data_IF_809901425055
#
_entry.id   IF_809901425055
#
_cell.length_a   1.000
_cell.length_b   1.000
_cell.length_c   1.000
_cell.angle_alpha   90.00
_cell.angle_beta   90.00
_cell.angle_gamma   90.00
#
_symmetry.space_group_name_H-M   'P 1'
#
loop_
_entity.id
_entity.type
_entity.pdbx_description
1 polymer ?
#
# COMPACT_ATOMS: atom_id res chain seq x y z
N UNK A 1 -14.23 -33.51 -11.57
CA UNK A 1 -15.57 -33.56 -12.82
C UNK A 1 -15.50 -31.86 -13.62
N UNK A 2 -15.46 -32.19 -14.84
CA UNK A 2 -15.78 -30.74 -15.29
C UNK A 2 -17.11 -30.59 -15.19
N UNK A 3 -17.66 -29.37 -15.89
CA UNK A 3 -19.49 -29.39 -15.81
C UNK A 3 -19.97 -29.91 -16.95
N UNK A 4 -19.28 -30.07 -17.90
CA UNK A 4 -19.62 -30.78 -18.96
C UNK A 4 -19.75 -31.84 -18.88
N UNK A 5 -18.38 -32.81 -18.16
CA UNK A 5 -18.70 -34.35 -17.91
C UNK A 5 -20.02 -34.73 -16.67
N UNK A 6 -20.49 -33.78 -15.54
CA UNK A 6 -20.99 -34.16 -14.64
C UNK A 6 -22.34 -33.69 -15.78
N UNK A 7 -22.76 -33.09 -16.69
CA UNK A 7 -24.19 -33.00 -17.43
C UNK A 7 -24.28 -33.76 -18.24
N UNK A 8 -22.85 -34.73 -18.72
CA UNK A 8 -23.42 -36.40 -19.44
C UNK A 8 -24.03 -36.76 -18.01
N UNK A 9 -22.87 -37.27 -17.27
CA UNK A 9 -23.47 -37.84 -16.44
C UNK A 9 -25.01 -38.38 -16.06
N UNK A 10 -25.27 -36.73 -15.54
CA UNK A 10 -26.94 -36.53 -15.31
C UNK A 10 -27.68 -36.50 -16.30
N UNK A 11 -27.77 -36.69 -17.26
CA UNK A 11 -28.46 -37.02 -18.65
C UNK A 11 -28.48 -38.63 -19.13
N UNK A 12 -27.87 -39.17 -18.31
CA UNK A 12 -27.58 -40.64 -18.43
C UNK A 12 -28.27 -41.35 -17.44
N UNK A 13 -28.42 -40.68 -16.16
CA UNK A 13 -28.98 -40.69 -14.57
C UNK A 13 -30.56 -41.02 -14.96
N UNK A 14 -31.16 -42.57 -14.45
CA UNK A 14 -32.86 -42.06 -13.95
C UNK A 14 -32.60 -40.61 -12.75
N UNK A 15 -34.06 -40.07 -13.06
CA UNK A 15 -34.37 -39.23 -12.46
C UNK A 15 -34.46 -39.09 -10.49
N UNK A 16 -35.05 -40.89 -10.66
CA UNK A 16 -35.20 -40.98 -9.10
C UNK A 16 -33.52 -40.94 -8.67
N UNK A 17 -32.37 -41.64 -9.45
CA UNK A 17 -31.51 -41.48 -9.07
C UNK A 17 -30.56 -39.72 -8.31
N UNK A 18 -31.20 -39.03 -10.00
CA UNK A 18 -30.74 -37.31 -9.92
C UNK A 18 -31.56 -36.97 -8.07
N UNK A 19 -32.81 -37.29 -7.74
CA UNK A 19 -33.31 -36.76 -6.86
C UNK A 19 -32.44 -37.26 -5.59
N UNK A 20 -32.22 -38.27 -5.35
CA UNK A 20 -31.23 -38.96 -4.61
C UNK A 20 -29.90 -37.99 -4.24
N UNK A 21 -29.00 -38.31 -5.17
CA UNK A 21 -27.62 -37.81 -5.46
C UNK A 21 -27.50 -35.84 -5.03
N UNK A 22 -29.05 -35.10 -5.50
CA UNK A 22 -29.15 -34.21 -5.03
C UNK A 22 -29.42 -34.00 -3.54
N UNK A 23 -30.62 -34.79 -3.14
CA UNK A 23 -30.63 -34.48 -1.63
C UNK A 23 -29.22 -35.01 -0.65
N UNK A 24 -28.26 -35.63 -1.05
CA UNK A 24 -26.96 -36.05 -0.37
C UNK A 24 -26.43 -35.05 -0.69
N UNK A 25 -25.92 -34.50 -1.31
CA UNK A 25 -25.61 -33.46 -1.80
C UNK A 25 -25.65 -32.21 -1.00
N UNK A 26 -26.81 -31.96 -0.92
CA UNK A 26 -27.07 -30.67 -0.30
C UNK A 26 -27.20 -31.13 1.41
N UNK A 27 -27.80 -32.03 1.90
CA UNK A 27 -27.07 -32.35 3.21
C UNK A 27 -25.63 -32.37 3.31
N UNK A 28 -25.16 -32.18 2.65
CA UNK A 28 -23.87 -32.37 3.42
C UNK A 28 -23.18 -30.70 3.13
N UNK A 29 -24.07 -29.43 2.81
CA UNK A 29 -23.72 -28.55 2.96
C UNK A 29 -23.93 -27.30 4.23
N UNK A 30 -22.68 -26.40 4.76
CA UNK A 30 -23.47 -25.91 6.03
C UNK A 30 -24.60 -24.83 5.67
N UNK A 31 -24.84 -24.41 6.98
CA UNK A 31 -26.09 -23.67 7.33
C UNK A 31 -26.04 -22.45 6.19
N UNK A 32 -25.28 -21.52 6.40
CA UNK A 32 -24.62 -20.41 5.30
C UNK A 32 -24.67 -20.79 3.84
N UNK A 33 -24.06 -21.67 3.84
CA UNK A 33 -24.09 -22.24 1.82
C UNK A 33 -25.55 -22.55 1.41
N UNK A 34 -26.62 -23.71 2.51
CA UNK A 34 -27.96 -23.86 2.62
C UNK A 34 -28.67 -22.26 1.89
N UNK A 35 -28.64 -21.54 2.88
CA UNK A 35 -29.24 -20.20 2.83
C UNK A 35 -28.87 -19.51 1.38
N UNK A 36 -27.59 -19.34 0.82
CA UNK A 36 -26.90 -19.26 -0.77
C UNK A 36 -27.92 -19.65 -1.70
N UNK A 37 -27.93 -20.94 -1.38
CA UNK A 37 -28.63 -21.84 -2.49
C UNK A 37 -30.00 -22.03 -2.95
N UNK A 38 -30.51 -21.94 -1.56
CA UNK A 38 -32.31 -22.17 -1.55
C UNK A 38 -32.92 -21.23 -2.36
N UNK A 39 -32.37 -20.12 -2.60
CA UNK A 39 -32.89 -19.25 -3.42
C UNK A 39 -33.29 -19.76 -4.83
N UNK A 40 -31.88 -19.83 -5.02
CA UNK A 40 -31.50 -20.49 -6.64
C UNK A 40 -32.27 -21.95 -6.78
N UNK A 41 -32.24 -22.36 -6.05
CA UNK A 41 -32.34 -24.20 -6.34
C UNK A 41 -34.51 -24.21 -6.11
N UNK A 42 -35.14 -23.15 -5.30
CA UNK A 42 -36.54 -22.61 -5.52
C UNK A 42 -36.84 -22.62 -6.95
N UNK A 43 -36.04 -21.41 -7.39
CA UNK A 43 -36.23 -20.86 -9.02
C UNK A 43 -36.53 -22.13 -9.83
N UNK A 44 -34.64 -22.62 -9.90
CA UNK A 44 -34.54 -23.59 -10.92
C UNK A 44 -35.86 -24.35 -10.64
N UNK A 45 -36.49 -24.92 -9.44
CA UNK A 45 -37.42 -26.18 -9.60
C UNK A 45 -38.88 -25.21 -9.78
N UNK A 46 -38.87 -24.21 -10.34
CA UNK A 46 -40.29 -23.42 -10.28
C UNK A 46 -40.26 -23.25 -11.39
N UNK A 47 -39.31 -23.60 -12.14
CA UNK A 47 -39.16 -23.63 -13.92
C UNK A 47 -38.76 -22.14 -14.69
N UNK A 48 -38.36 -21.23 -13.24
CA UNK A 48 -38.35 -19.86 -13.67
C UNK A 48 -36.58 -20.12 -14.57
N UNK A 49 -36.73 -19.84 -15.80
CA UNK A 49 -35.13 -19.53 -16.82
C UNK A 49 -33.98 -19.03 -15.94
N UNK A 50 -32.72 -19.38 -15.61
CA UNK A 50 -32.00 -18.65 -14.98
C UNK A 50 -31.58 -17.88 -16.43
N UNK A 51 -32.12 -16.75 -15.89
CA UNK A 51 -32.01 -15.07 -16.76
C UNK A 51 -30.48 -15.65 -15.75
N UNK A 52 -29.29 -15.63 -16.81
CA UNK A 52 -28.34 -15.57 -16.44
C UNK A 52 -28.30 -13.94 -15.73
N UNK A 53 -28.15 -14.08 -14.26
CA UNK A 53 -27.73 -13.17 -13.17
C UNK A 53 -27.02 -12.13 -14.47
N UNK A 54 -27.04 -11.25 -14.87
CA UNK A 54 -25.67 -10.20 -15.71
C UNK A 54 -24.45 -10.65 -14.28
N UNK A 55 -23.64 -11.47 -14.18
CA UNK A 55 -22.43 -11.34 -13.27
C UNK A 55 -21.54 -9.90 -13.66
N UNK A 56 -22.25 -9.53 -12.95
CA UNK A 56 -22.30 -7.74 -12.44
C UNK A 56 -24.06 -7.23 -12.30
N UNK A 57 -24.08 -7.10 -10.76
CA UNK A 57 -24.45 -6.17 -9.99
C UNK A 57 -22.95 -5.19 -9.90
N UNK A 58 -23.04 -4.07 -10.48
CA UNK A 58 -22.30 -3.42 -10.90
C UNK A 58 -22.43 -2.61 -9.44
N UNK A 59 -21.94 -2.80 -8.37
CA UNK A 59 -22.08 -1.87 -7.39
C UNK A 59 -22.43 -0.88 -7.75
N UNK A 60 -23.40 0.27 -7.57
CA UNK A 60 -23.80 1.14 -8.12
C UNK A 60 -22.25 2.57 -7.69
N UNK A 61 -21.63 2.91 -8.05
CA UNK A 61 -20.63 3.60 -7.80
C UNK A 61 -21.06 4.65 -6.62
N UNK A 62 -21.80 5.01 -7.07
CA UNK A 62 -22.51 6.10 -5.99
C UNK A 62 -22.62 5.51 -4.31
N UNK A 63 -23.15 4.18 -4.86
CA UNK A 63 -23.57 3.47 -2.92
C UNK A 63 -22.03 3.01 -2.82
N UNK A 64 -21.27 2.42 -4.15
CA UNK A 64 -19.98 2.49 -2.95
C UNK A 64 -19.44 3.33 -2.69
N UNK A 65 -19.12 4.80 -3.27
CA UNK A 65 -18.78 5.97 -2.28
C UNK A 65 -19.43 6.49 -1.26
N UNK A 66 -20.94 6.25 -1.16
CA UNK A 66 -21.64 6.72 0.14
C UNK A 66 -21.41 5.42 1.44
N UNK A 67 -21.03 4.23 0.71
CA UNK A 67 -20.41 3.34 2.15
C UNK A 67 -18.86 3.35 2.23
N UNK A 68 -18.41 3.78 1.46
CA UNK A 68 -17.22 3.85 1.51
C UNK A 68 -16.68 4.77 2.96
N UNK A 69 -17.52 6.42 2.22
CA UNK A 69 -17.51 7.71 3.21
C UNK A 69 -17.85 7.29 4.69
N UNK A 70 -19.20 6.64 4.43
CA UNK A 70 -19.73 6.55 6.06
C UNK A 70 -19.22 5.49 6.67
N UNK A 71 -18.16 4.76 6.00
CA UNK A 71 -16.98 3.85 6.64
C UNK A 71 -16.01 4.49 7.59
N UNK A 72 -15.87 5.72 6.28
CA UNK A 72 -14.16 6.34 7.08
C UNK A 72 -14.55 7.29 8.08
N UNK A 73 -15.84 8.03 8.20
CA UNK A 73 -16.63 8.90 8.65
C UNK A 73 -16.63 8.20 10.51
N UNK A 74 -16.93 6.57 10.63
CA UNK A 74 -17.40 6.15 11.48
C UNK A 74 -15.80 5.29 12.11
N UNK A 75 -14.86 4.83 11.08
CA UNK A 75 -13.32 5.49 11.48
C UNK A 75 -12.59 5.94 12.44
N UNK A 76 -12.95 7.19 11.67
CA UNK A 76 -12.26 8.70 12.12
C UNK A 76 -12.91 9.09 13.67
N UNK A 77 -14.34 8.34 13.82
CA UNK A 77 -15.18 8.70 15.32
C UNK A 77 -14.87 7.67 15.56
N UNK A 78 -14.05 6.91 15.89
CA UNK A 78 -13.98 5.67 16.58
C UNK A 78 -14.70 4.36 16.99
N UNK A 79 -15.75 4.18 16.40
CA UNK A 79 -16.93 3.80 16.48
C UNK A 79 -16.61 1.79 16.02
N UNK A 80 -15.81 1.49 15.57
CA UNK A 80 -15.72 0.41 15.12
C UNK A 80 -14.13 -0.04 16.42
N UNK A 81 -13.55 0.89 17.64
CA UNK A 81 -13.19 0.43 18.84
C UNK A 81 -13.54 0.51 19.97
N UNK A 82 -14.20 1.45 19.79
CA UNK A 82 -15.01 1.86 21.47
C UNK A 82 -16.42 1.65 21.41
N UNK A 83 -16.89 0.92 22.64
CA UNK A 83 -18.33 0.99 22.80
C UNK A 83 -19.05 1.96 22.66
N UNK A 84 -20.08 2.26 21.88
CA UNK A 84 -21.38 2.81 21.45
C UNK A 84 -22.32 2.30 20.83
N UNK A 85 -23.11 2.94 20.78
CA UNK A 85 -24.58 2.50 19.90
C UNK A 85 -24.73 2.71 18.57
N UNK A 86 -23.95 3.49 17.62
CA UNK A 86 -24.03 3.62 15.77
C UNK A 86 -23.36 2.33 15.42
N UNK A 87 -22.37 1.23 15.98
CA UNK A 87 -21.80 0.13 15.33
C UNK A 87 -22.12 -0.85 16.56
N UNK A 88 -22.83 -1.71 16.03
CA UNK A 88 -22.99 -3.19 17.50
C UNK A 88 -21.83 -3.63 17.49
N UNK A 89 -21.39 -4.32 18.68
CA UNK A 89 -20.37 -5.08 19.23
C UNK A 89 -20.17 -5.81 18.01
N UNK A 90 -21.23 -6.53 18.07
CA UNK A 90 -20.93 -8.17 16.75
C UNK A 90 -20.52 -7.92 15.14
N UNK A 91 -21.01 -6.08 14.95
CA UNK A 91 -20.37 -5.73 13.76
C UNK A 91 -19.04 -5.01 13.60
N UNK A 92 -18.63 -4.37 14.61
CA UNK A 92 -16.94 -3.98 14.73
C UNK A 92 -16.00 -4.52 14.03
N UNK A 93 -16.00 -6.09 14.66
CA UNK A 93 -14.99 -6.76 13.72
C UNK A 93 -15.26 -7.11 12.54
N UNK A 94 -16.02 -6.70 11.88
CA UNK A 94 -16.52 -6.73 10.10
C UNK A 94 -15.66 -6.08 9.49
N UNK A 95 -15.21 -4.36 9.62
CA UNK A 95 -14.45 -3.54 9.44
C UNK A 95 -13.52 -3.93 8.25
N UNK A 96 -12.74 -5.29 9.06
CA UNK A 96 -11.67 -5.36 8.12
C UNK A 96 -12.38 -6.08 6.79
N UNK A 97 -13.89 -6.91 6.20
CA UNK A 97 -13.94 -7.58 5.40
C UNK A 97 -14.84 -6.63 4.57
N UNK A 98 -14.95 -5.20 5.16
CA UNK A 98 -15.77 -4.14 4.63
C UNK A 98 -14.39 -3.32 3.87
N UNK A 99 -13.56 -2.87 4.66
CA UNK A 99 -11.96 -2.19 3.50
C UNK A 99 -11.57 -3.46 2.79
N UNK A 100 -11.10 -4.78 2.53
CA UNK A 100 -11.06 -5.43 1.73
C UNK A 100 -11.70 -5.87 0.45
N UNK A 101 -13.45 -5.43 0.69
CA UNK A 101 -14.19 -5.65 -0.39
C UNK A 101 -13.93 -4.19 -1.15
N UNK A 102 -14.11 -3.48 -0.43
CA UNK A 102 -13.59 -1.79 -1.01
C UNK A 102 -12.35 -1.76 -1.73
N UNK A 103 -11.25 -2.30 -1.35
CA UNK A 103 -10.48 -2.23 -2.40
C UNK A 103 -10.14 -2.84 -3.62
N UNK A 104 -11.18 -4.32 -3.74
CA UNK A 104 -11.40 -4.98 -4.63
C UNK A 104 -12.41 -4.22 -5.54
N UNK A 105 -13.10 -3.58 -5.05
CA UNK A 105 -14.17 -3.25 -6.18
C UNK A 105 -13.34 -1.81 -6.83
N UNK A 106 -12.87 -0.86 -6.39
CA UNK A 106 -12.37 -0.32 -6.13
C UNK A 106 -11.41 -0.47 -7.56
N UNK A 107 -10.62 -1.42 -7.48
CA UNK A 107 -9.47 -1.91 -8.14
C UNK A 107 -9.69 -2.07 -9.27
N UNK A 108 -11.39 -2.62 -9.46
CA UNK A 108 -11.96 -2.93 -10.79
C UNK A 108 -12.24 -2.09 -11.56
N UNK A 109 -12.15 -0.95 -11.09
CA UNK A 109 -12.54 0.49 -11.72
C UNK A 109 -11.51 0.92 -12.82
N UNK A 110 -11.58 0.74 -14.27
CA UNK A 110 -10.97 1.04 -15.62
C UNK A 110 -10.52 2.59 -15.37
N UNK A 111 -9.27 2.64 -15.88
CA UNK A 111 -9.15 4.56 -16.10
C UNK A 111 -9.88 5.20 -17.09
N UNK A 112 -10.36 4.39 -18.06
CA UNK A 112 -11.98 5.39 -18.88
C UNK A 112 -13.07 5.55 -18.18
N UNK A 113 -13.50 5.15 -17.21
CA UNK A 113 -14.45 5.41 -16.40
C UNK A 113 -14.46 6.33 -15.83
N UNK A 114 -15.39 6.89 -15.91
CA UNK A 114 -16.17 8.86 -15.64
C UNK A 114 -16.27 8.71 -14.11
N UNK A 115 -15.65 7.98 -13.51
CA UNK A 115 -15.46 7.83 -11.92
C UNK A 115 -14.40 7.33 -11.69
N UNK A 116 -13.20 7.35 -12.67
CA UNK A 116 -12.19 6.41 -12.29
C UNK A 116 -11.33 7.50 -10.93
N UNK A 117 -11.04 9.10 -11.36
CA UNK A 117 -10.82 9.98 -10.37
C UNK A 117 -11.38 9.83 -8.77
N UNK A 118 -12.43 9.38 -9.07
CA UNK A 118 -13.26 9.37 -7.46
C UNK A 118 -12.66 8.09 -7.24
N UNK A 119 -12.64 7.08 -7.79
CA UNK A 119 -12.29 5.76 -7.12
C UNK A 119 -10.88 5.39 -6.69
N UNK A 120 -9.78 6.47 -7.63
CA UNK A 120 -8.59 6.95 -7.11
C UNK A 120 -8.30 7.28 -6.03
N UNK A 121 -9.40 8.37 -6.01
CA UNK A 121 -9.48 9.46 -4.79
C UNK A 121 -9.95 8.35 -3.23
N UNK A 122 -10.67 7.77 -3.63
CA UNK A 122 -11.43 6.67 -2.46
C UNK A 122 -10.15 6.07 -2.11
N UNK A 123 -9.73 5.16 -2.56
CA UNK A 123 -8.50 4.14 -2.94
C UNK A 123 -7.64 4.74 -1.80
N UNK A 124 -7.17 6.12 -1.99
CA UNK A 124 -6.18 7.10 -1.85
C UNK A 124 -6.75 6.84 0.13
N UNK A 125 -7.67 7.48 0.30
CA UNK A 125 -7.91 7.92 1.54
C UNK A 125 -8.84 6.58 2.15
N UNK A 126 -8.33 5.01 1.77
CA UNK A 126 -8.59 4.26 2.71
C UNK A 126 -7.11 3.35 2.84
N UNK A 127 -6.28 3.92 1.90
CA UNK A 127 -5.07 3.44 2.35
C UNK A 127 -4.37 4.77 3.33
N UNK A 128 -4.45 5.95 3.30
CA UNK A 128 -4.25 6.83 4.77
C UNK A 128 -4.55 6.17 6.17
N UNK A 129 -6.44 5.86 5.69
CA UNK A 129 -7.09 5.71 7.14
C UNK A 129 -6.66 4.07 7.50
N UNK A 130 -5.80 2.92 6.90
CA UNK A 130 -4.83 2.30 7.33
C UNK A 130 -3.94 2.61 8.00
N UNK A 131 -3.10 3.16 6.97
CA UNK A 131 -1.86 3.99 7.71
C UNK A 131 -1.77 4.77 8.76
N UNK A 132 -2.71 5.15 8.93
CA UNK A 132 -3.07 6.14 10.53
C UNK A 132 -3.75 5.24 11.56
N UNK A 133 -4.56 3.97 11.51
CA UNK A 133 -4.71 3.06 12.38
C UNK A 133 -3.85 2.28 12.76
N UNK A 134 -1.64 2.10 11.71
CA UNK A 134 -1.19 1.73 12.37
C UNK A 134 -0.80 2.46 13.77
N UNK A 135 -0.78 3.84 13.93
CA UNK A 135 -0.45 4.74 14.79
C UNK A 135 -1.35 4.62 16.16
N UNK A 136 -2.83 4.92 15.35
CA UNK A 136 -3.90 5.41 16.56
C UNK A 136 -4.77 4.40 16.24
N UNK A 137 -5.62 3.99 17.55
CA UNK A 137 -6.62 2.92 17.86
C UNK A 137 -7.62 3.49 17.22
N UNK A 138 -7.90 2.74 15.58
CA UNK A 138 -9.02 3.23 15.15
C UNK A 138 -9.76 1.84 14.81
N UNK A 139 -9.32 0.66 15.15
CA UNK A 139 -9.92 -0.63 15.44
C UNK A 139 -8.90 -1.90 16.51
N UNK A 140 -9.73 -2.55 16.68
CA UNK A 140 -9.43 -3.15 18.20
C UNK A 140 -8.20 -4.42 16.81
N UNK A 141 -7.22 -3.69 16.97
CA UNK A 141 -6.16 -4.70 16.35
C UNK A 141 -4.69 -3.90 16.23
N UNK A 142 -3.50 -4.66 16.64
CA UNK A 142 -2.14 -4.42 16.03
C UNK A 142 -1.14 -4.33 15.06
N UNK A 143 -2.11 -4.68 14.31
CA UNK A 143 -1.74 -4.63 12.62
C UNK A 143 -2.75 -5.01 11.60
N UNK A 144 -3.32 -3.44 11.02
CA UNK A 144 -4.86 -3.07 10.21
C UNK A 144 -4.46 -3.35 8.82
N UNK A 145 -3.21 -3.29 8.46
CA UNK A 145 -3.16 -4.08 6.96
C UNK A 145 -3.21 -5.61 7.10
N UNK A 146 -2.66 -6.29 8.00
CA UNK A 146 -2.31 -7.79 8.02
C UNK A 146 -4.09 -8.11 8.66
N UNK A 147 -5.18 -7.27 9.26
CA UNK A 147 -6.16 -7.38 9.22
C UNK A 147 -7.17 -7.53 8.03
N UNK A 148 -7.02 -6.79 6.99
CA UNK A 148 -7.61 -6.64 6.00
C UNK A 148 -7.21 -7.27 4.70
N UNK A 149 -6.12 -8.77 5.21
CA UNK A 149 -5.12 -8.98 4.49
C UNK A 149 -4.63 -8.91 2.99
N UNK A 150 -3.65 -7.36 3.54
CA UNK A 150 -2.78 -6.76 2.45
C UNK A 150 -1.83 -6.82 3.40
N UNK A 151 -0.32 -6.69 2.44
CA UNK A 151 1.05 -6.37 2.68
C UNK A 151 0.54 -4.62 2.88
N UNK A 152 1.19 -3.89 3.28
CA UNK A 152 1.43 -2.18 3.06
C UNK A 152 1.98 -1.91 1.99
N UNK A 153 2.57 -2.51 1.28
CA UNK A 153 4.05 -2.20 -0.19
C UNK A 153 2.69 -2.31 -1.27
N UNK A 154 2.00 -4.08 -1.04
CA UNK A 154 1.18 -4.36 -1.80
C UNK A 154 0.09 -3.66 -2.75
N UNK A 155 -0.54 -2.73 -1.12
CA UNK A 155 -1.37 -1.34 -1.12
C UNK A 155 -0.99 -0.14 -1.86
N UNK A 156 -0.09 -0.33 -1.44
CA UNK A 156 0.75 1.09 -1.77
C UNK A 156 0.96 1.12 -3.67
N UNK A 157 1.45 -0.01 -3.45
CA UNK A 157 1.45 -0.24 -5.18
C UNK A 157 0.17 -0.67 -6.52
N UNK A 158 -0.67 -0.94 -5.42
CA UNK A 158 -2.16 -1.17 -6.40
C UNK A 158 -2.54 0.80 -6.67
N UNK A 159 -2.60 1.45 -5.32
CA UNK A 159 -2.57 3.30 -5.41
C UNK A 159 -1.59 3.64 -6.15
N UNK A 160 -0.43 3.56 -6.25
CA UNK A 160 0.48 4.44 -7.20
C UNK A 160 0.28 4.05 -8.92
N UNK A 161 0.38 2.65 -9.00
CA UNK A 161 -0.42 2.18 -10.23
C UNK A 161 -2.05 2.69 -11.04
N UNK A 162 -2.90 2.81 -9.95
CA UNK A 162 -3.91 3.76 -10.10
C UNK A 162 -3.87 4.83 -10.31
N UNK A 163 -2.86 5.88 -9.34
CA UNK A 163 -2.62 6.89 -9.69
C UNK A 163 -2.11 7.40 -10.76
N UNK A 164 -0.94 6.54 -11.31
CA UNK A 164 -0.29 7.15 -12.64
C UNK A 164 -0.91 6.19 -13.98
N UNK A 165 -1.75 5.25 -13.67
CA UNK A 165 -2.83 5.37 -15.10
C UNK A 165 -3.49 6.59 -15.80
N UNK A 166 -3.50 7.57 -14.92
CA UNK A 166 -4.34 9.07 -15.23
C UNK A 166 -3.17 10.00 -15.50
N UNK A 167 -2.02 9.71 -15.87
CA UNK A 167 -0.91 10.74 -16.57
C UNK A 167 -0.36 10.78 -14.96
N UNK A 168 1.24 11.34 -15.14
CA UNK A 168 1.97 11.76 -14.07
C UNK A 168 1.38 13.54 -13.86
N UNK A 169 1.09 13.59 -12.61
CA UNK A 169 0.78 15.32 -12.39
C UNK A 169 1.74 15.73 -11.17
N UNK A 170 2.11 16.96 -10.99
CA UNK A 170 3.21 17.63 -10.17
C UNK A 170 2.51 16.75 -8.47
N UNK A 171 0.86 17.02 -8.76
CA UNK A 171 -0.20 16.90 -7.60
C UNK A 171 -0.30 15.63 -7.15
N UNK A 172 -0.37 14.76 -7.95
CA UNK A 172 -0.20 13.22 -7.91
C UNK A 172 1.35 12.53 -7.29
N UNK A 173 2.18 13.12 -8.16
CA UNK A 173 3.47 12.73 -7.61
C UNK A 173 4.32 13.07 -5.97
N UNK A 174 3.59 14.37 -5.69
CA UNK A 174 3.78 14.78 -4.69
C UNK A 174 2.71 14.27 -3.22
N UNK A 175 1.57 13.87 -3.43
CA UNK A 175 0.67 12.96 -2.91
C UNK A 175 1.48 11.96 -2.96
N UNK A 176 1.63 11.23 -3.64
CA UNK A 176 2.93 9.39 -3.80
C UNK A 176 4.07 9.56 -2.85
N UNK A 177 4.73 10.68 -2.90
CA UNK A 177 6.00 11.27 -2.43
C UNK A 177 5.57 10.82 -0.83
N UNK A 178 4.41 11.91 -0.54
CA UNK A 178 3.91 11.70 1.27
C UNK A 178 3.94 10.41 1.92
N UNK A 179 2.62 9.58 1.07
CA UNK A 179 2.55 8.60 1.48
C UNK A 179 3.44 7.28 1.07
N UNK A 180 4.73 7.50 0.52
CA UNK A 180 5.74 6.60 0.61
C UNK A 180 6.85 6.83 1.81
N UNK A 181 7.21 8.37 1.76
CA UNK A 181 7.89 8.37 3.08
C UNK A 181 7.66 9.25 4.48
N UNK A 182 5.89 9.29 4.48
CA UNK A 182 5.32 9.31 5.94
C UNK A 182 4.24 8.46 5.76
N UNK A 183 3.82 8.75 7.32
CA UNK A 183 2.26 7.86 7.80
C UNK A 183 2.47 6.39 8.75
N UNK A 184 1.62 5.63 9.36
CA UNK A 184 1.82 4.62 9.84
C UNK A 184 2.63 3.61 8.81
N UNK A 185 3.01 2.64 9.93
CA UNK A 185 3.88 1.64 9.37
C UNK A 185 3.56 0.69 9.61
N UNK A 186 2.93 -0.55 9.23
CA UNK A 186 2.30 -2.20 9.46
C UNK A 186 4.01 -2.51 10.35
N UNK A 187 4.12 -3.54 10.73
CA UNK A 187 4.58 -4.22 11.50
C UNK A 187 5.47 -4.96 10.82
N UNK A 188 5.45 -4.83 9.67
CA UNK A 188 6.12 -6.16 8.57
C UNK A 188 6.77 -4.85 7.41
N UNK A 189 6.68 -3.59 7.22
CA UNK A 189 6.71 -2.40 6.05
C UNK A 189 7.88 -1.63 7.17
N UNK A 190 8.72 -1.05 6.01
CA UNK A 190 9.48 0.01 6.18
C UNK A 190 9.09 0.86 5.42
N UNK A 191 9.31 2.27 5.11
CA UNK A 191 9.41 3.47 4.50
C UNK A 191 9.88 3.08 3.05
N UNK A 192 11.08 2.66 3.11
CA UNK A 192 11.90 2.19 2.08
C UNK A 192 11.03 1.23 0.97
N UNK A 193 10.57 0.23 1.52
CA UNK A 193 9.54 -0.38 0.82
C UNK A 193 8.41 0.47 -0.41
N UNK A 194 8.06 1.03 0.61
CA UNK A 194 6.83 2.04 -0.52
C UNK A 194 7.69 2.80 -1.93
N UNK A 195 8.97 3.80 -0.80
CA UNK A 195 9.89 4.29 -1.76
C UNK A 195 10.38 3.25 -3.25
N UNK A 196 10.80 2.62 -3.06
CA UNK A 196 10.95 1.45 -3.97
C UNK A 196 10.25 1.77 -4.84
N UNK A 197 9.33 1.39 -4.34
CA UNK A 197 7.63 0.95 -5.47
C UNK A 197 7.56 2.56 -6.21
N UNK A 198 7.46 3.73 -5.38
CA UNK A 198 6.96 4.97 -6.35
C UNK A 198 8.06 5.10 -6.83
N UNK A 199 9.67 4.66 -6.77
CA UNK A 199 11.31 4.72 -7.83
C UNK A 199 10.71 3.82 -9.07
N UNK A 200 10.53 2.35 -9.12
CA UNK A 200 10.28 1.86 -9.91
C UNK A 200 9.06 2.27 -11.20
N UNK A 201 8.02 3.34 -10.69
CA UNK A 201 6.88 3.73 -11.11
C UNK A 201 7.43 5.20 -12.06
N UNK A 202 8.47 5.91 -11.51
CA UNK A 202 8.40 6.58 -12.31
C UNK A 202 9.40 6.92 -13.40
N UNK A 203 8.51 6.39 -14.68
CA UNK A 203 9.15 5.60 -15.81
C UNK A 203 10.05 6.09 -16.72
N UNK A 204 9.77 7.51 -16.90
CA UNK A 204 10.63 8.23 -17.61
C UNK A 204 11.21 9.31 -16.90
N UNK A 205 12.64 9.84 -17.53
CA UNK A 205 13.38 10.94 -16.60
C UNK A 205 13.19 11.96 -16.48
N UNK A 206 11.91 12.85 -17.51
CA UNK A 206 11.17 13.91 -16.70
C UNK A 206 10.46 13.94 -15.75
N UNK A 207 9.68 12.38 -15.27
CA UNK A 207 9.09 12.19 -14.22
C UNK A 207 9.98 12.26 -13.28
N UNK A 208 11.27 11.55 -13.17
CA UNK A 208 11.76 11.49 -12.25
C UNK A 208 12.27 12.67 -12.24
N UNK A 209 12.88 13.65 -12.35
CA UNK A 209 13.21 15.06 -12.30
C UNK A 209 11.77 15.84 -11.48
N UNK A 210 10.50 15.36 -12.16
CA UNK A 210 9.46 16.27 -11.73
C UNK A 210 9.58 15.41 -9.83
N UNK A 211 9.41 14.44 -10.26
CA UNK A 211 9.44 14.22 -8.13
C UNK A 211 10.54 14.71 -7.58
N UNK A 212 12.14 14.91 -7.98
CA UNK A 212 13.03 15.23 -7.63
C UNK A 212 12.92 16.75 -6.64
N UNK A 213 12.03 17.43 -7.73
CA UNK A 213 12.00 18.48 -7.39
C UNK A 213 10.73 18.71 -6.39
N UNK A 214 9.72 18.18 -6.56
CA UNK A 214 8.36 17.78 -5.51
C UNK A 214 9.19 17.52 -4.14
N UNK A 215 9.81 16.52 -4.07
CA UNK A 215 10.20 16.15 -3.08
C UNK A 215 11.32 17.10 -2.00
N UNK A 216 12.08 18.31 -2.87
CA UNK A 216 12.64 18.73 -2.10
C UNK A 216 11.94 20.32 -1.72
N UNK A 217 10.74 20.89 -2.63
CA UNK A 217 9.53 21.56 -2.02
C UNK A 217 9.36 21.11 -0.56
N UNK A 218 9.17 19.48 -0.69
CA UNK A 218 8.56 18.98 0.69
C UNK A 218 9.26 19.19 1.97
N UNK A 219 10.59 18.84 1.55
CA UNK A 219 11.66 18.79 2.37
C UNK A 219 11.70 20.49 2.94
N UNK A 220 11.66 21.59 2.11
CA UNK A 220 11.85 22.88 2.25
C UNK A 220 10.62 23.21 3.42
N UNK A 221 9.70 23.28 2.99
CA UNK A 221 7.85 23.17 3.79
C UNK A 221 8.55 22.84 5.12
N UNK A 222 8.61 21.20 5.46
CA UNK A 222 9.29 20.89 6.18
C UNK A 222 10.16 21.30 7.61
N UNK A 223 11.56 21.66 6.44
CA UNK A 223 12.07 22.02 7.34
C UNK A 223 12.07 23.32 7.70
N UNK A 224 10.78 24.26 7.38
CA UNK A 224 10.46 25.58 7.96
C UNK A 224 9.60 25.09 8.79
N UNK A 225 8.73 24.37 8.91
CA UNK A 225 7.90 23.41 9.97
C UNK A 225 8.93 23.21 11.37
N UNK A 226 9.83 22.44 10.84
CA UNK A 226 10.41 22.13 12.08
C UNK A 226 11.34 23.60 12.38
N UNK A 227 11.79 24.68 12.13
CA UNK A 227 12.50 25.29 12.80
C UNK A 227 11.52 26.47 13.35
N UNK A 228 10.54 26.61 12.86
CA UNK A 228 9.75 27.18 14.33
C UNK A 228 8.55 26.59 15.21
N UNK A 229 9.66 25.20 15.90
CA UNK A 229 9.17 24.49 16.70
C UNK A 229 10.45 24.42 18.23
N UNK A 230 10.07 24.23 19.41
CA UNK A 230 10.34 24.25 20.54
C UNK A 230 11.41 23.23 20.56
N UNK A 231 12.55 23.11 21.00
CA UNK A 231 13.58 21.87 21.02
C UNK A 231 12.94 20.77 21.61
N UNK A 232 12.04 20.68 22.80
CA UNK A 232 11.03 19.40 23.09
C UNK A 232 10.07 19.40 22.50
N UNK A 233 9.48 20.04 21.35
CA UNK A 233 8.29 19.53 20.93
C UNK A 233 8.16 18.35 20.45
N UNK A 234 7.53 17.53 20.65
CA UNK A 234 7.32 15.75 19.77
C UNK A 234 6.68 15.76 18.51
N UNK A 235 6.42 17.04 17.93
CA UNK A 235 6.55 17.01 16.26
C UNK A 235 7.84 16.96 15.35
N UNK A 236 8.96 17.59 16.62
CA UNK A 236 10.42 17.66 15.40
C UNK A 236 10.67 16.32 14.97
N UNK A 237 10.68 14.91 16.16
CA UNK A 237 10.59 13.79 15.85
C UNK A 237 10.02 13.74 14.47
N UNK A 238 8.96 13.25 13.60
CA UNK A 238 8.08 12.74 13.11
C UNK A 238 9.02 13.93 11.78
N UNK A 239 8.60 15.60 12.08
CA UNK A 239 9.59 16.19 10.78
C UNK A 239 10.95 15.74 10.50
N UNK A 240 11.77 15.40 11.14
CA UNK A 240 12.89 15.18 11.27
C UNK A 240 13.01 13.74 10.21
N UNK A 241 12.17 12.83 10.28
CA UNK A 241 12.10 11.43 9.98
C UNK A 241 11.77 11.60 8.64
N UNK A 242 10.42 12.51 8.39
CA UNK A 242 9.66 12.55 7.09
C UNK A 242 11.11 13.54 6.05
N UNK A 243 12.06 14.58 6.91
CA UNK A 243 12.96 15.34 5.83
C UNK A 243 14.40 14.02 5.49
N UNK A 244 14.29 13.26 6.46
CA UNK A 244 15.18 12.31 6.10
C UNK A 244 14.73 11.18 5.04
N UNK A 245 13.45 10.70 5.34
CA UNK A 245 12.82 10.06 3.71
C UNK A 245 12.72 10.46 2.75
N UNK A 246 12.43 11.70 2.73
CA UNK A 246 12.42 12.40 1.49
C UNK A 246 13.76 13.03 0.90
N UNK A 247 14.57 12.92 1.72
CA UNK A 247 16.23 12.59 1.10
C UNK A 247 16.38 11.03 0.82
N UNK A 248 16.04 10.46 0.92
CA UNK A 248 16.05 8.84 0.84
C UNK A 248 15.68 8.80 -0.88
N UNK A 249 14.64 9.37 -0.98
CA UNK A 249 13.71 9.42 -2.06
C UNK A 249 14.64 10.50 -3.21
N UNK A 250 15.15 11.32 -3.12
CA UNK A 250 15.69 11.96 -3.81
C UNK A 250 17.69 11.40 -3.75
N UNK A 251 17.77 10.85 -3.18
CA UNK A 251 18.95 9.77 -3.55
C UNK A 251 18.73 9.02 -4.69
N UNK A 252 17.88 7.36 -4.36
CA UNK A 252 17.06 6.93 -4.70
C UNK A 252 16.73 7.43 -6.35
N UNK A 253 16.37 8.12 -6.51
CA UNK A 253 15.91 9.10 -7.64
C UNK A 253 17.27 9.45 -8.28
N UNK A 254 18.61 10.17 -8.05
CA UNK A 254 19.36 10.39 -8.90
C UNK A 254 20.09 9.41 -9.06
N UNK A 255 20.30 8.58 -7.95
CA UNK A 255 20.66 7.45 -8.37
C UNK A 255 20.17 6.57 -10.20
N UNK A 256 18.85 6.37 -9.97
CA UNK A 256 17.86 5.78 -10.94
C UNK A 256 18.55 7.07 -12.36
N UNK A 257 18.66 8.30 -12.33
CA UNK A 257 18.67 9.03 -13.18
C UNK A 257 20.57 8.82 -13.83
N UNK A 258 21.06 8.50 -13.01
CA UNK A 258 22.51 7.79 -13.52
C UNK A 258 23.46 9.53 -13.13
N UNK A 259 22.73 10.20 -11.85
CA UNK A 259 23.27 11.59 -11.59
C UNK A 259 23.92 10.83 -10.05
N UNK A 260 24.65 10.08 -9.25
CA UNK A 260 24.38 9.55 -7.85
C UNK A 260 25.28 11.17 -7.18
N UNK A 261 25.92 11.53 -7.46
CA UNK A 261 27.10 12.55 -6.95
C UNK A 261 26.19 13.75 -6.56
N UNK A 262 24.98 14.37 -7.47
CA UNK A 262 24.23 15.07 -6.82
C UNK A 262 23.61 14.93 -6.03
N UNK A 263 22.66 13.27 -5.66
CA UNK A 263 22.11 12.91 -4.39
C UNK A 263 22.63 12.65 -3.79
N UNK A 264 23.99 12.11 -3.19
CA UNK A 264 25.20 12.25 -2.49
C UNK A 264 24.96 13.48 -1.21
N UNK A 265 25.10 14.39 -2.36
CA UNK A 265 25.26 15.46 -1.73
C UNK A 265 24.45 16.47 -0.83
N UNK A 266 23.79 16.09 -1.58
CA UNK A 266 22.09 16.39 -1.70
C UNK A 266 21.60 15.53 -0.28
N UNK A 267 21.80 14.68 0.18
CA UNK A 267 21.24 13.59 1.05
C UNK A 267 22.48 14.14 2.33
N UNK A 268 23.64 14.18 2.43
CA UNK A 268 24.00 14.38 3.20
C UNK A 268 24.18 16.31 3.76
N UNK A 269 23.94 16.69 3.21
CA UNK A 269 23.40 18.26 3.39
C UNK A 269 21.99 18.12 4.01
N UNK A 270 20.86 17.82 3.75
CA UNK A 270 19.69 18.04 4.16
C UNK A 270 19.53 16.61 4.84
N UNK A 271 20.24 15.65 5.37
CA UNK A 271 19.26 14.68 6.25
C UNK A 271 19.75 15.64 7.57
N UNK A 272 18.64 15.28 8.42
CA UNK A 272 18.53 15.84 9.76
C UNK A 272 19.27 15.16 11.01
N UNK A 273 19.80 14.38 10.64
CA UNK A 273 20.72 12.92 11.99
C UNK A 273 22.13 13.83 11.75
N UNK A 274 22.20 14.14 13.51
CA UNK A 274 23.26 14.92 13.88
C UNK A 274 24.69 14.40 13.65
N UNK A 275 24.58 12.69 14.02
CA UNK A 275 25.73 11.82 13.53
C UNK A 275 26.10 11.19 12.18
N UNK A 276 26.69 11.55 11.84
CA UNK A 276 26.78 11.89 10.45
C UNK A 276 27.95 10.20 10.53
N UNK A 277 28.14 9.32 11.17
CA UNK A 277 27.88 8.02 11.09
C UNK A 277 26.68 7.00 10.69
N UNK A 278 26.15 7.60 11.57
CA UNK A 278 24.53 7.05 11.02
C UNK A 278 23.73 7.42 9.97
N UNK A 279 24.22 8.79 9.46
CA UNK A 279 24.19 9.37 7.94
C UNK A 279 24.54 8.60 6.53
N UNK A 280 26.09 8.24 6.83
CA UNK A 280 26.69 6.89 6.32
C UNK A 280 25.65 5.92 6.28
N UNK A 281 26.15 5.04 7.36
CA UNK A 281 25.21 4.01 7.59
C UNK A 281 23.40 4.18 6.66
N UNK A 282 23.07 4.75 6.83
CA UNK A 282 21.72 4.58 6.29
C UNK A 282 21.97 4.70 4.99
N UNK A 283 22.81 5.94 4.03
CA UNK A 283 22.65 6.01 2.79
C UNK A 283 23.31 4.46 1.96
N UNK A 284 24.16 4.10 2.68
CA UNK A 284 24.90 2.79 2.06
C UNK A 284 23.85 1.91 2.30
N UNK A 285 22.80 1.78 3.75
CA UNK A 285 21.56 0.91 3.35
C UNK A 285 20.62 1.16 2.43
N UNK A 286 20.51 1.92 1.92
CA UNK A 286 19.73 2.36 0.77
C UNK A 286 20.53 1.81 -0.86
N UNK A 287 21.35 1.76 -0.81
CA UNK A 287 22.38 1.53 -1.90
C UNK A 287 22.27 -0.04 -1.59
N UNK A 288 22.57 -0.82 -0.89
CA UNK A 288 22.38 -2.24 -0.38
C UNK A 288 20.99 -2.46 -1.16
N UNK A 289 20.15 -2.13 -0.84
CA UNK A 289 18.73 -2.54 -0.92
C UNK A 289 18.25 -2.38 -2.67
N UNK A 290 19.30 -1.89 -3.34
CA UNK A 290 19.50 -1.21 -4.66
C UNK A 290 20.59 -2.49 -5.73
N UNK A 291 20.87 -2.92 -4.85
CA UNK A 291 22.16 -4.03 -5.03
C UNK A 291 23.30 -3.28 -6.03
N UNK A 292 23.70 -2.04 -5.72
CA UNK A 292 24.85 -1.19 -6.69
C UNK A 292 25.98 -1.15 -6.01
N UNK A 293 26.72 -2.15 -5.99
CA UNK A 293 28.20 -2.20 -4.86
C UNK A 293 29.20 -1.69 -5.32
N UNK A 294 29.32 -0.95 -6.51
CA UNK A 294 30.06 -0.26 -6.80
C UNK A 294 30.12 1.38 -6.56
N UNK A 295 28.64 1.50 -6.67
CA UNK A 295 28.18 3.33 -6.23
C UNK A 295 28.42 2.99 -4.46
N UNK A 296 28.13 1.54 -4.03
CA UNK A 296 28.33 1.12 -2.55
C UNK A 296 30.04 1.68 -2.21
N UNK A 297 30.70 1.40 -2.58
CA UNK A 297 32.27 1.81 -2.56
C UNK A 297 32.49 3.25 -2.66
N UNK A 298 32.19 3.86 -3.60
CA UNK A 298 32.30 5.22 -3.52
C UNK A 298 31.41 5.86 -2.59
N UNK A 299 30.70 5.62 -2.01
CA UNK A 299 29.67 6.21 -0.77
C UNK A 299 30.20 6.31 0.09
N UNK A 300 30.73 4.84 0.25
CA UNK A 300 31.61 4.46 1.65
C UNK A 300 32.92 5.86 1.32
N UNK A 301 34.03 5.60 0.23
CA UNK A 301 34.75 6.70 0.11
C UNK A 301 34.76 7.37 0.27
N UNK A 302 33.40 8.30 -0.08
CA UNK A 302 32.86 9.61 -0.05
C UNK A 302 32.95 9.82 1.26
N UNK A 303 32.15 8.67 2.58
CA UNK A 303 32.13 9.32 3.91
C UNK A 303 33.82 9.61 4.47
N UNK A 304 34.83 8.71 3.88
CA UNK A 304 35.77 8.67 4.65
C UNK A 304 36.87 9.72 3.95
N UNK A 305 36.40 10.70 2.89
CA UNK A 305 37.21 11.71 2.80
C UNK A 305 36.36 12.78 3.22
N UNK A 306 34.98 12.79 3.91
CA UNK A 306 34.75 13.75 4.45
C UNK A 306 34.72 13.54 6.44
N UNK A 307 36.00 12.71 6.23
CA UNK A 307 36.31 12.31 7.98
C UNK A 307 35.26 11.44 8.73
N UNK A 308 34.27 10.64 8.13
CA UNK A 308 33.43 10.22 8.92
C UNK A 308 34.23 8.64 9.15
N UNK A 309 34.28 8.32 10.41
CA UNK A 309 34.32 6.84 10.66
C UNK A 309 33.11 6.21 10.73
N UNK A 310 33.18 5.27 9.62
CA UNK A 310 32.19 4.02 9.76
C UNK A 310 32.60 2.75 11.25
N UNK A 311 31.16 2.04 11.02
CA UNK A 311 31.26 1.46 11.85
C UNK A 311 31.79 0.12 11.71
N UNK A 312 32.43 -0.61 12.07
CA UNK A 312 33.13 -2.04 11.91
C UNK A 312 32.80 -2.92 10.74
N UNK A 313 30.86 -3.17 10.87
CA UNK A 313 30.25 -3.62 10.06
C UNK A 313 30.37 -3.94 8.22
N UNK A 314 30.64 -1.95 8.31
CA UNK A 314 31.20 -1.51 7.07
C UNK A 314 32.20 -1.04 6.41
N UNK A 315 33.69 -1.24 7.60
CA UNK A 315 34.24 -1.84 7.32
C UNK A 315 35.26 -3.32 6.44
N UNK A 316 34.27 -3.69 7.03
CA UNK A 316 34.12 -5.62 6.73
C UNK A 316 33.79 -5.82 5.19
N UNK A 317 32.63 -5.02 5.31
CA UNK A 317 31.91 -5.32 3.72
C UNK A 317 32.68 -4.30 2.90
N UNK A 318 32.74 -3.29 2.89
CA UNK A 318 34.38 -2.44 1.67
C UNK A 318 35.35 -3.42 1.68
N UNK A 319 35.72 -3.77 2.96
CA UNK A 319 36.98 -5.08 2.62
C UNK A 319 36.95 -5.93 2.14
N UNK A 320 35.59 -6.84 2.04
CA UNK A 320 35.41 -7.96 1.33
C UNK A 320 35.05 -7.38 -0.09
N UNK A 321 34.06 -6.36 -0.49
CA UNK A 321 33.51 -6.08 -1.60
C UNK A 321 35.11 -5.33 -2.64
N UNK A 322 36.36 -4.91 -2.11
CA UNK A 322 37.25 -4.31 -2.64
C UNK A 322 38.42 -5.65 -3.32
N UNK A 323 37.78 -7.18 -2.20
CA UNK A 323 38.71 -8.17 -2.75
C UNK A 323 38.08 -8.88 -3.86
N UNK A 324 36.47 -8.84 -4.17
CA UNK A 324 35.75 -9.14 -5.26
C UNK A 324 35.92 -8.21 -6.75
N UNK A 325 36.57 -7.09 -6.61
CA UNK A 325 37.14 -6.50 -7.86
C UNK A 325 38.18 -6.99 -8.70
N UNK A 326 38.49 -7.25 -9.32
CA UNK A 326 39.84 -8.06 -10.52
C UNK A 326 40.27 -7.45 -10.52
#
# INVERSE_FOLDING_TARGET
>A
MKIQELRTLLSASDRAHLEKAFAECYKQLRKAQKEEIDSVLIGILEGKSMEKKKTGDSIDFEELEQQITAFMKNAYDQNYFVPNRIIPKSQRPKWRFMVKNFIKELEKIPPENDNYQKAVKLLTDLYQLICEACNYYLFSTDDPFRSIGWEQPAFFELLVKKTFAAGYSRENISLLLLYATTGGLSREALHVYQEIILLNSLKTSDVSYMAMEEAKKLIDERTKKLSSLQKYDSQRYYLESEIDELCSMILLTAIKLAEPEQGIDYYFKHSTRTDKEITLYRALDLISRIDDNDLWMKVYEYGIQKKIKPRDDLIRTYEKLKKEIP
#
